data_IF_795731700944
#
_entry.id   IF_795731700944
#
_cell.length_a   1.000
_cell.length_b   1.000
_cell.length_c   1.000
_cell.angle_alpha   90.00
_cell.angle_beta   90.00
_cell.angle_gamma   90.00
#
_symmetry.space_group_name_H-M   'P 1'
#
loop_
_entity.id
_entity.type
_entity.pdbx_description
1 polymer ?
#
# COMPACT_ATOMS: atom_id res chain seq x y z
N UNK A 1 -10.61 -7.41 -21.82
CA UNK A 1 -9.50 -7.02 -21.57
C UNK A 1 -8.45 -7.79 -20.73
N UNK A 2 -7.81 -9.00 -21.10
CA UNK A 2 -6.69 -9.40 -20.21
C UNK A 2 -5.91 -10.15 -21.27
N UNK A 3 -4.64 -10.99 -20.92
CA UNK A 3 -3.56 -11.59 -21.40
C UNK A 3 -4.83 -13.11 -21.50
N UNK A 4 -4.57 -13.44 -22.92
CA UNK A 4 -5.20 -14.80 -23.04
C UNK A 4 -4.42 -16.03 -22.89
N UNK A 5 -4.67 -16.66 -22.24
CA UNK A 5 -4.18 -18.20 -21.49
C UNK A 5 -4.11 -19.17 -22.77
N UNK A 6 -3.34 -20.10 -23.36
CA UNK A 6 -3.12 -20.55 -24.06
C UNK A 6 -4.00 -22.32 -23.35
N UNK A 7 -5.18 -22.55 -24.24
CA UNK A 7 -5.82 -23.48 -23.41
C UNK A 7 -5.03 -24.99 -23.27
N UNK A 8 -3.91 -25.46 -23.66
CA UNK A 8 -3.07 -26.80 -23.82
C UNK A 8 -2.48 -26.27 -22.55
N UNK A 9 -2.14 -25.27 -21.81
CA UNK A 9 -1.40 -24.90 -20.92
C UNK A 9 -2.18 -24.36 -19.91
N UNK A 10 -3.37 -24.32 -19.74
CA UNK A 10 -4.28 -23.75 -18.64
C UNK A 10 -4.89 -24.72 -17.45
N UNK A 11 -4.33 -24.16 -16.63
CA UNK A 11 -5.27 -25.15 -15.20
C UNK A 11 -6.31 -25.17 -15.00
N UNK A 12 -7.03 -26.02 -14.75
CA UNK A 12 -8.32 -26.34 -14.80
C UNK A 12 -9.47 -24.91 -13.93
N UNK A 13 -8.72 -24.86 -12.87
CA UNK A 13 -8.95 -23.72 -11.77
C UNK A 13 -9.08 -22.04 -12.58
N UNK A 14 -8.41 -21.83 -13.21
CA UNK A 14 -8.42 -20.64 -13.63
C UNK A 14 -9.00 -20.28 -14.78
N UNK A 15 -9.89 -18.94 -14.65
CA UNK A 15 -10.21 -18.20 -15.91
C UNK A 15 -9.38 -17.84 -17.40
N UNK A 16 -10.17 -17.31 -18.54
CA UNK A 16 -9.64 -17.90 -19.49
C UNK A 16 -8.71 -16.22 -19.86
N UNK A 17 -8.72 -15.57 -19.05
CA UNK A 17 -8.12 -14.19 -18.29
C UNK A 17 -7.61 -14.12 -17.39
N UNK A 18 -5.99 -13.42 -17.40
CA UNK A 18 -5.71 -13.23 -16.01
C UNK A 18 -5.87 -11.37 -15.97
N UNK A 19 -6.19 -11.51 -14.50
CA UNK A 19 -6.35 -9.63 -14.29
C UNK A 19 -4.66 -9.01 -14.49
N UNK A 20 -5.16 -7.67 -15.05
CA UNK A 20 -3.79 -7.03 -15.17
C UNK A 20 -3.39 -6.26 -14.18
N UNK A 21 -2.80 -6.96 -13.08
CA UNK A 21 -2.44 -6.72 -11.54
C UNK A 21 -1.92 -5.47 -11.72
N UNK A 22 -0.72 -5.35 -13.10
CA UNK A 22 0.16 -4.10 -12.93
C UNK A 22 -0.16 -2.85 -13.25
N UNK A 23 -1.96 -2.57 -14.07
CA UNK A 23 -2.62 -1.65 -13.94
C UNK A 23 -3.35 -1.05 -12.99
N UNK A 24 -3.69 -2.06 -11.82
CA UNK A 24 -4.27 -1.73 -10.87
C UNK A 24 -3.52 -1.60 -9.89
N UNK A 25 -2.19 -1.87 -9.88
CA UNK A 25 -0.89 -0.70 -9.24
C UNK A 25 -0.36 0.19 -9.60
N UNK A 26 -0.72 0.14 -10.91
CA UNK A 26 0.12 1.67 -11.41
C UNK A 26 -1.07 2.45 -11.36
N UNK A 27 -2.23 2.82 -11.30
CA UNK A 27 -4.05 3.60 -10.83
C UNK A 27 -3.39 4.07 -9.49
N UNK A 28 -3.28 2.89 -8.48
CA UNK A 28 -3.23 2.85 -7.12
C UNK A 28 -2.36 4.12 -6.89
N UNK A 29 -0.95 3.66 -7.56
CA UNK A 29 -0.32 4.40 -6.82
C UNK A 29 -0.06 5.96 -7.71
N UNK A 30 -0.79 5.75 -8.86
CA UNK A 30 -1.43 7.86 -9.09
C UNK A 30 -1.95 7.98 -8.27
N UNK A 31 -3.07 7.20 -7.71
CA UNK A 31 -4.34 8.03 -6.97
C UNK A 31 -3.22 7.77 -5.33
N UNK A 32 -2.58 7.74 -5.13
CA UNK A 32 -1.68 7.79 -3.91
C UNK A 32 -0.88 9.48 -3.65
N UNK A 33 -0.21 9.42 -5.31
CA UNK A 33 0.30 10.47 -5.32
C UNK A 33 -0.55 11.41 -5.64
N UNK A 34 -1.44 11.57 -5.78
CA UNK A 34 -2.44 12.68 -5.95
C UNK A 34 -3.41 12.90 -4.66
N UNK A 35 -3.36 11.93 -3.94
CA UNK A 35 -3.77 12.39 -2.73
C UNK A 35 -2.63 12.74 -0.93
N UNK A 36 -1.74 12.17 -1.85
CA UNK A 36 0.18 13.10 -1.28
C UNK A 36 0.10 14.59 -1.73
N UNK A 37 -0.57 14.84 -2.49
CA UNK A 37 0.01 16.22 -3.77
C UNK A 37 -1.10 17.00 -2.88
N UNK A 38 -2.37 16.53 -3.37
CA UNK A 38 -3.44 17.24 -3.00
C UNK A 38 -2.99 17.74 -0.78
N UNK A 39 -2.87 16.73 -0.50
CA UNK A 39 -2.36 16.99 1.83
C UNK A 39 -0.90 17.92 1.16
N UNK A 40 -0.25 18.08 0.78
CA UNK A 40 0.66 18.90 0.70
C UNK A 40 0.15 20.43 0.45
N UNK A 41 -0.27 20.29 -0.50
CA UNK A 41 -1.15 21.51 -1.28
C UNK A 41 -1.83 22.72 -0.51
N UNK A 42 -2.63 21.36 0.63
CA UNK A 42 -3.76 22.34 1.54
C UNK A 42 -3.14 22.49 2.86
N UNK A 43 -1.84 21.70 3.02
CA UNK A 43 -0.90 22.00 4.65
C UNK A 43 -0.05 23.29 3.75
N UNK A 44 0.31 23.66 2.70
CA UNK A 44 0.93 24.76 2.40
C UNK A 44 -0.31 26.55 2.08
N UNK A 45 -1.50 25.70 1.86
CA UNK A 45 -2.21 26.86 1.84
C UNK A 45 -2.45 27.16 2.99
N UNK A 46 -2.81 26.50 3.84
CA UNK A 46 -3.74 26.64 5.57
C UNK A 46 -2.53 27.43 6.44
N UNK A 47 -1.18 27.40 6.21
CA UNK A 47 0.06 27.80 6.81
C UNK A 47 0.04 26.95 7.63
N UNK A 48 -0.53 25.82 7.84
CA UNK A 48 -0.44 24.88 8.69
C UNK A 48 0.64 23.97 8.66
N UNK A 49 1.73 24.51 9.93
CA UNK A 49 3.21 23.69 9.58
C UNK A 49 2.96 22.12 10.58
N UNK A 50 2.78 21.25 8.86
CA UNK A 50 2.33 19.86 9.52
C UNK A 50 3.46 19.25 10.03
N UNK A 51 3.17 18.71 10.80
CA UNK A 51 4.47 17.40 11.64
C UNK A 51 5.56 17.17 10.58
N UNK A 52 6.77 17.74 10.89
CA UNK A 52 7.86 16.53 9.75
C UNK A 52 7.35 15.11 9.94
N UNK A 53 7.48 14.45 8.70
CA UNK A 53 7.18 13.26 8.27
C UNK A 53 5.65 12.42 8.53
N UNK A 54 4.35 13.99 8.17
CA UNK A 54 3.16 12.92 7.78
C UNK A 54 2.84 12.71 7.05
N UNK A 55 3.57 13.48 6.04
CA UNK A 55 3.83 12.57 4.04
C UNK A 55 3.78 11.11 3.99
N UNK A 56 5.18 11.00 4.63
CA UNK A 56 5.72 9.44 4.77
C UNK A 56 4.57 8.95 5.35
N UNK A 57 4.63 9.01 6.40
CA UNK A 57 3.42 7.99 7.50
C UNK A 57 2.17 7.91 6.54
N UNK A 58 1.62 8.88 5.98
CA UNK A 58 0.56 8.57 5.18
C UNK A 58 1.06 8.23 3.80
N UNK A 59 1.85 8.27 2.93
CA UNK A 59 2.54 7.29 2.18
C UNK A 59 2.56 5.41 2.05
N UNK A 60 3.64 5.26 3.25
CA UNK A 60 3.42 4.16 4.35
C UNK A 60 1.86 3.63 4.52
N UNK A 61 1.13 4.06 4.58
CA UNK A 61 -0.43 3.47 5.48
C UNK A 61 -1.01 3.17 3.83
N UNK A 62 -1.04 3.49 3.00
CA UNK A 62 -1.84 4.06 1.54
C UNK A 62 -1.27 2.42 0.97
N UNK A 63 0.20 2.88 0.89
CA UNK A 63 0.74 1.71 0.41
C UNK A 63 0.70 0.80 0.70
N UNK A 64 0.74 0.36 1.86
CA UNK A 64 0.70 -0.95 2.49
C UNK A 64 -0.81 -1.54 2.42
N UNK A 65 -1.86 -0.37 2.13
CA UNK A 65 -3.65 -0.92 1.55
C UNK A 65 -3.31 -1.35 0.54
N UNK A 66 -2.92 -0.21 -0.18
CA UNK A 66 -2.86 -1.19 -1.57
C UNK A 66 -2.23 -2.55 -2.29
N UNK A 67 -0.78 -2.58 -1.40
CA UNK A 67 -0.70 -3.86 -1.43
C UNK A 67 -0.87 -5.14 -0.82
N UNK A 68 -1.30 -4.72 0.21
CA UNK A 68 -2.67 -5.95 0.60
C UNK A 68 -3.93 -6.43 -0.29
N UNK A 69 -4.91 -5.44 -0.69
CA UNK A 69 -5.51 -5.28 -2.28
C UNK A 69 -5.07 -5.81 -3.13
N UNK A 70 -3.82 -5.53 -3.80
CA UNK A 70 -3.05 -6.53 -5.11
C UNK A 70 -2.67 -7.49 -4.65
N UNK A 71 -2.24 -7.93 -3.80
CA UNK A 71 -1.85 -9.16 -3.29
C UNK A 71 -2.72 -10.39 -3.28
N UNK A 72 -3.69 -10.10 -2.81
CA UNK A 72 -5.25 -10.86 -2.90
C UNK A 72 -5.43 -11.14 -4.76
N UNK A 73 -4.90 -10.38 -5.45
CA UNK A 73 -5.27 -10.64 -7.07
C UNK A 73 -4.04 -11.05 -7.71
N UNK A 74 -3.12 -11.35 -6.54
CA UNK A 74 -1.66 -11.81 -7.32
C UNK A 74 -1.73 -13.58 -7.38
N UNK A 75 -1.76 -14.18 -8.45
CA UNK A 75 -1.61 -15.85 -8.41
C UNK A 75 -0.07 -16.14 -8.65
N UNK A 76 1.09 -15.30 -8.41
CA UNK A 76 2.05 -15.54 -8.71
C UNK A 76 3.01 -16.15 -7.75
N UNK A 77 3.76 -16.78 -7.59
CA UNK A 77 4.59 -17.90 -6.95
C UNK A 77 5.59 -16.57 -6.21
N UNK A 78 4.79 -15.52 -5.26
CA UNK A 78 5.82 -14.68 -4.60
C UNK A 78 7.02 -15.41 -3.22
N UNK A 79 8.16 -15.20 -3.17
CA UNK A 79 9.09 -15.71 -2.09
C UNK A 79 7.78 -16.04 -0.76
N UNK A 80 8.12 -17.01 -0.13
CA UNK A 80 7.21 -17.16 1.25
C UNK A 80 8.71 -17.05 2.50
N UNK A 81 8.12 -16.58 3.33
CA UNK A 81 9.19 -16.46 4.61
C UNK A 81 7.96 -17.03 5.84
N UNK A 82 8.64 -17.40 6.52
CA UNK A 82 8.07 -18.06 7.58
C UNK A 82 6.27 -18.48 7.59
N UNK A 83 6.17 -19.10 6.12
CA UNK A 83 4.82 -19.62 5.56
C UNK A 83 3.89 -18.10 5.36
N UNK A 84 4.60 -16.99 5.63
CA UNK A 84 3.31 -16.07 4.95
C UNK A 84 3.94 -15.37 3.39
N UNK A 85 3.23 -14.55 2.57
CA UNK A 85 3.89 -13.95 1.29
C UNK A 85 4.74 -12.90 2.04
N UNK A 86 5.83 -12.57 1.69
CA UNK A 86 6.83 -11.78 1.62
C UNK A 86 5.84 -10.17 1.63
N UNK A 87 5.18 -9.96 0.24
CA UNK A 87 4.61 -8.51 0.53
C UNK A 87 3.36 -8.10 1.39
N UNK A 88 3.14 -9.25 2.15
CA UNK A 88 2.17 -9.23 2.79
C UNK A 88 2.49 -9.14 4.47
N UNK A 89 3.93 -9.49 4.40
CA UNK A 89 4.86 -9.54 5.55
C UNK A 89 5.82 -7.96 5.60
N UNK A 90 5.63 -7.04 4.55
CA UNK A 90 6.38 -6.03 4.72
C UNK A 90 5.41 -4.80 4.75
N UNK A 91 4.18 -5.29 4.22
CA UNK A 91 2.76 -4.86 4.85
C UNK A 91 2.76 -4.66 5.74
N UNK A 92 2.46 -5.66 6.91
CA UNK A 92 2.35 -5.81 8.36
C UNK A 92 3.02 -5.04 9.54
N UNK A 93 4.57 -5.06 8.91
CA UNK A 93 6.09 -4.39 9.23
C UNK A 93 5.71 -3.00 9.22
N UNK A 94 5.37 -2.28 7.96
CA UNK A 94 5.04 -0.72 7.66
C UNK A 94 4.15 -0.42 8.40
N UNK A 95 2.66 -1.55 8.66
CA UNK A 95 2.07 -0.81 9.36
C UNK A 95 2.00 -1.11 10.84
N UNK A 96 2.81 -1.66 11.19
CA UNK A 96 3.32 -1.54 13.25
C UNK A 96 4.42 -0.59 13.38
N UNK A 97 5.15 -0.14 12.12
CA UNK A 97 5.93 1.13 12.19
C UNK A 97 5.12 2.07 12.12
N UNK A 98 4.09 2.33 11.43
CA UNK A 98 3.07 3.42 11.29
C UNK A 98 2.21 3.74 12.83
N UNK A 99 2.26 2.48 13.19
CA UNK A 99 1.29 2.41 14.66
C UNK A 99 2.15 3.03 16.13
N UNK A 100 3.65 2.63 15.13
CA UNK A 100 4.13 2.92 16.85
C UNK A 100 4.75 4.51 16.75
N UNK A 101 5.23 4.92 15.70
CA UNK A 101 5.44 6.17 15.55
C UNK A 101 3.93 7.37 15.56
N UNK A 102 3.07 7.11 15.59
CA UNK A 102 1.76 7.50 15.89
C UNK A 102 1.51 7.74 17.62
N UNK A 103 1.75 6.71 17.91
CA UNK A 103 1.76 6.40 19.78
C UNK A 103 2.97 6.97 19.97
N UNK A 104 4.20 7.09 19.76
CA UNK A 104 5.31 7.98 20.40
C UNK A 104 4.81 9.05 20.48
N UNK A 105 4.27 9.68 18.85
CA UNK A 105 4.19 11.11 18.83
C UNK A 105 2.89 11.68 20.18
N UNK A 106 1.98 10.90 19.69
CA UNK A 106 0.74 11.09 21.04
C UNK A 106 1.69 11.51 22.70
N UNK A 107 2.26 10.43 23.09
CA UNK A 107 3.27 10.57 23.68
C UNK A 107 3.32 11.82 24.35
N UNK A 108 4.70 12.31 23.18
CA UNK A 108 4.63 13.85 23.76
C UNK A 108 4.20 14.84 22.97
N UNK A 109 3.08 15.13 22.77
CA UNK A 109 2.22 15.80 22.77
C UNK A 109 1.18 15.79 24.65
N UNK A 110 1.43 14.75 25.31
CA UNK A 110 0.41 14.86 26.25
C UNK A 110 1.67 15.27 27.80
N UNK A 111 3.08 15.00 27.15
CA UNK A 111 4.20 15.27 28.08
C UNK A 111 4.33 16.60 28.46
N UNK A 112 3.64 17.45 27.82
CA UNK A 112 3.82 18.90 28.07
C UNK A 112 2.63 20.00 27.91
N UNK A 113 1.84 19.21 28.48
CA UNK A 113 0.23 19.82 28.90
C UNK A 113 0.35 19.50 29.77
#
# INVERSE_FOLDING_TARGET
WGIPIDAAHRPLHLGPYFHPTFLYESIGDLIIFLLLLAMHRWSKLRRISGQPGNIVLTYFTLYSLLRIGVESLRIDRVPIIAGIRLPLLTSLVIIGLVIITFFTRSRHTNAHA
#
